data_IF_478312797099
#
_entry.id   IF_478312797099
#
_cell.length_a   1.000
_cell.length_b   1.000
_cell.length_c   1.000
_cell.angle_alpha   90.00
_cell.angle_beta   90.00
_cell.angle_gamma   90.00
#
_symmetry.space_group_name_H-M   'P 1'
#
loop_
_entity.id
_entity.type
_entity.pdbx_description
1 polymer ?
#
# COMPACT_ATOMS: atom_id res chain seq x y z
N UNK A 1 -15.76 -3.37 -3.30
CA UNK A 1 -15.18 -2.07 -2.60
C UNK A 1 -14.97 -2.56 -1.07
N UNK A 2 -13.09 -2.51 -1.55
CA UNK A 2 -12.68 -3.07 -0.01
C UNK A 2 -12.62 -1.39 0.93
N UNK A 3 -13.31 -1.48 2.10
CA UNK A 3 -13.71 -0.46 2.95
C UNK A 3 -11.81 -0.48 3.75
N UNK A 4 -11.43 0.47 3.96
CA UNK A 4 -10.08 0.58 5.10
C UNK A 4 -10.68 0.29 6.46
N UNK A 5 -10.20 -0.70 6.88
CA UNK A 5 -10.17 -1.05 8.41
C UNK A 5 -9.32 -0.23 9.22
N UNK A 6 -10.04 0.23 10.53
CA UNK A 6 -9.24 1.10 11.46
C UNK A 6 -7.59 1.06 11.70
N UNK A 7 -6.82 -0.50 11.46
CA UNK A 7 -5.84 -1.47 11.77
C UNK A 7 -5.34 -1.25 9.65
N UNK A 8 -5.69 -0.14 8.92
CA UNK A 8 -5.06 -0.14 7.33
C UNK A 8 -3.17 -0.15 7.84
N UNK A 9 -2.25 -1.11 7.07
CA UNK A 9 -0.97 -0.99 6.94
C UNK A 9 -0.55 0.11 6.25
N UNK A 10 0.03 0.82 6.16
CA UNK A 10 0.52 1.61 4.95
C UNK A 10 1.80 1.69 4.66
N UNK A 11 2.20 1.78 3.56
CA UNK A 11 3.53 1.55 3.19
C UNK A 11 4.18 2.80 2.04
N UNK A 12 5.20 3.06 2.16
CA UNK A 12 5.86 4.23 1.56
C UNK A 12 6.78 3.56 0.62
N UNK A 13 6.67 3.67 -0.95
CA UNK A 13 6.94 3.18 -2.03
C UNK A 13 8.75 4.11 -1.75
N UNK A 14 9.73 3.30 -1.86
CA UNK A 14 11.12 3.61 -2.13
C UNK A 14 11.95 3.36 -3.13
N UNK A 15 11.36 1.92 -4.06
CA UNK A 15 11.86 1.27 -5.64
C UNK A 15 10.49 1.70 -6.25
N UNK A 16 10.11 1.50 -7.50
CA UNK A 16 9.51 1.43 -8.22
C UNK A 16 9.83 0.34 -9.48
N UNK A 17 11.31 0.34 -10.08
CA UNK A 17 11.96 -0.51 -10.62
C UNK A 17 11.22 -0.36 -12.16
N UNK A 18 10.69 0.49 -12.75
CA UNK A 18 9.66 1.20 -13.74
C UNK A 18 8.52 0.49 -13.84
N UNK A 19 8.07 0.13 -12.82
CA UNK A 19 6.61 -0.72 -12.17
C UNK A 19 5.57 1.10 -12.72
N UNK A 20 4.63 1.03 -13.92
CA UNK A 20 3.99 2.21 -14.69
C UNK A 20 3.18 2.57 -13.31
N UNK A 21 2.66 1.64 -12.37
CA UNK A 21 1.65 1.92 -11.43
C UNK A 21 2.14 2.11 -9.78
N UNK A 22 3.78 2.48 -10.46
CA UNK A 22 4.21 2.59 -8.78
C UNK A 22 4.99 3.87 -9.20
N UNK A 23 4.49 5.00 -8.11
CA UNK A 23 4.98 6.37 -7.75
C UNK A 23 5.89 5.83 -6.71
N UNK A 24 7.36 6.33 -6.54
CA UNK A 24 8.09 6.95 -5.81
C UNK A 24 8.08 7.44 -4.82
N UNK A 25 8.37 7.12 -3.39
CA UNK A 25 7.76 8.71 -2.52
C UNK A 25 6.53 8.68 -2.00
N UNK A 26 5.20 7.89 -3.23
CA UNK A 26 4.02 7.82 -2.66
C UNK A 26 3.90 6.61 -1.58
N UNK A 27 3.11 6.97 -0.77
CA UNK A 27 1.94 6.20 0.23
C UNK A 27 0.73 5.13 -0.19
N UNK A 28 1.31 3.90 0.10
CA UNK A 28 0.08 3.03 -0.46
C UNK A 28 -0.88 2.36 0.37
N UNK A 29 -1.76 2.04 0.66
CA UNK A 29 -2.31 1.23 1.65
C UNK A 29 -2.16 -0.37 1.23
N UNK A 30 -1.85 -1.04 2.33
CA UNK A 30 -1.26 -2.26 2.59
C UNK A 30 -2.43 -3.19 2.66
N UNK A 31 -2.69 -4.08 2.29
CA UNK A 31 -3.91 -5.27 2.25
C UNK A 31 -3.27 -6.27 2.81
N UNK A 32 -4.08 -6.94 3.83
CA UNK A 32 -3.24 -8.09 4.60
C UNK A 32 -3.28 -9.81 3.40
N UNK A 33 -2.17 -10.02 3.39
CA UNK A 33 -2.24 -11.26 2.33
C UNK A 33 -0.91 -12.43 2.57
N UNK A 34 -1.05 -12.48 3.57
CA UNK A 34 -0.18 -13.89 4.72
C UNK A 34 0.53 -15.04 3.46
N UNK A 35 -0.25 -15.22 2.42
CA UNK A 35 0.85 -15.80 1.10
C UNK A 35 1.19 -15.26 0.19
N UNK A 36 1.16 -14.08 0.55
CA UNK A 36 1.78 -12.86 -0.81
C UNK A 36 3.15 -12.81 0.14
N UNK A 37 2.80 -12.25 1.95
CA UNK A 37 3.87 -12.05 2.65
C UNK A 37 4.87 -13.38 2.89
N UNK A 38 4.32 -14.23 2.61
CA UNK A 38 5.75 -15.54 2.94
C UNK A 38 6.06 -15.58 1.47
N UNK A 39 5.66 -15.35 0.38
CA UNK A 39 6.95 -15.06 -0.61
C UNK A 39 7.73 -13.72 -0.70
N UNK A 40 7.77 -13.22 -0.15
CA UNK A 40 8.24 -11.76 0.13
C UNK A 40 7.47 -10.66 -0.75
N UNK A 41 6.00 -10.30 -0.51
CA UNK A 41 5.53 -9.59 -1.82
C UNK A 41 4.89 -8.88 -0.92
N UNK A 42 4.03 -8.25 -1.30
CA UNK A 42 3.29 -6.73 -0.56
C UNK A 42 1.89 -6.89 -1.31
N UNK A 43 0.28 -6.95 -1.17
CA UNK A 43 -0.33 -6.60 -1.37
C UNK A 43 -0.79 -4.67 -1.41
N UNK A 44 -0.63 -4.52 -2.01
CA UNK A 44 -0.92 -2.55 -2.42
C UNK A 44 -1.96 -1.87 -3.18
N UNK A 45 -2.97 -0.86 -2.86
CA UNK A 45 -3.91 -0.49 -3.29
C UNK A 45 -3.58 0.59 -3.59
N UNK A 46 -3.65 0.92 -5.22
CA UNK A 46 -3.26 2.23 -5.89
C UNK A 46 -4.20 3.42 -5.58
N UNK A 47 -4.56 4.35 -6.42
CA UNK A 47 -5.46 5.47 -6.56
C UNK A 47 -6.87 4.79 -7.69
N UNK A 48 -6.29 3.99 -8.45
CA UNK A 48 -7.83 3.01 -8.85
C UNK A 48 -8.88 2.19 -7.65
N UNK A 49 -8.06 2.22 -6.64
CA UNK A 49 -8.78 1.03 -6.07
C UNK A 49 -8.49 -0.59 -6.54
N UNK A 50 -7.42 -0.83 -7.10
CA UNK A 50 -7.23 -2.04 -7.28
C UNK A 50 -6.32 -2.37 -6.78
N UNK A 51 -5.91 -3.80 -6.43
CA UNK A 51 -4.76 -4.39 -5.63
C UNK A 51 -3.99 -5.20 -6.60
N UNK A 52 -2.78 -4.91 -6.12
CA UNK A 52 -1.57 -5.13 -7.22
C UNK A 52 -0.54 -5.51 -6.23
N UNK A 53 0.27 -6.84 -6.39
CA UNK A 53 1.55 -7.20 -5.72
C UNK A 53 2.61 -6.81 -6.31
N UNK A 54 3.20 -6.67 -5.27
CA UNK A 54 4.84 -6.51 -5.74
C UNK A 54 5.56 -6.48 -4.64
N UNK A 55 7.50 -6.60 -4.96
CA UNK A 55 8.23 -7.47 -3.85
C UNK A 55 7.86 -6.26 -2.58
N UNK A 56 8.58 -6.95 -1.40
CA UNK A 56 8.64 -6.01 -0.35
C UNK A 56 9.32 -5.19 -0.40
N UNK A 57 10.43 -5.68 -0.80
CA UNK A 57 11.96 -4.34 -0.69
C UNK A 57 11.45 -3.49 -1.57
N UNK A 58 10.02 -2.72 -1.92
CA UNK A 58 10.18 -1.56 -2.66
C UNK A 58 9.68 -0.87 -1.98
N UNK A 59 8.91 -1.34 -0.59
CA UNK A 59 8.34 -0.25 0.27
C UNK A 59 8.73 -0.53 1.60
N UNK A 60 8.87 0.51 2.49
CA UNK A 60 8.88 0.84 3.99
C UNK A 60 7.60 0.60 4.85
N UNK A 61 7.44 0.18 5.54
CA UNK A 61 5.98 0.31 5.97
C UNK A 61 6.01 0.89 7.22
N UNK A 62 4.99 1.87 6.98
CA UNK A 62 4.80 3.45 7.50
C UNK A 62 3.51 3.74 8.97
N UNK A 63 3.88 3.78 10.50
CA UNK A 63 2.85 4.38 11.11
C UNK A 63 2.29 5.72 10.44
N UNK A 64 1.18 5.57 10.38
CA UNK A 64 0.88 7.57 9.97
C UNK A 64 0.03 7.27 11.36
N UNK A 65 -0.07 8.92 11.20
CA UNK A 65 -1.19 9.58 12.38
C UNK A 65 -3.25 9.21 11.96
N UNK A 66 -3.93 9.40 12.78
CA UNK A 66 -5.01 8.98 12.55
C UNK A 66 -5.48 10.45 11.33
N UNK A 67 -5.18 11.23 11.23
CA UNK A 67 -5.81 12.12 9.96
C UNK A 67 -5.16 12.24 8.90
N UNK A 68 -3.82 11.36 8.94
CA UNK A 68 -3.20 11.20 7.28
C UNK A 68 -4.02 9.76 6.75
N UNK A 69 -4.13 9.05 7.74
CA UNK A 69 -5.02 7.75 7.53
C UNK A 69 -6.25 8.22 6.85
N UNK A 70 -6.74 8.85 7.44
CA UNK A 70 -8.28 9.50 7.25
C UNK A 70 -8.12 10.58 5.76
N UNK A 71 -6.96 11.32 5.43
CA UNK A 71 -6.81 11.72 4.17
C UNK A 71 -6.46 11.10 2.98
N UNK A 72 -5.81 9.69 3.51
CA UNK A 72 -5.76 8.22 2.26
C UNK A 72 -7.07 7.45 2.09
N UNK A 73 -7.66 7.70 3.21
CA UNK A 73 -9.06 6.93 3.13
C UNK A 73 -10.12 7.29 1.83
N UNK A 74 -9.79 8.49 0.95
CA UNK A 74 -10.64 9.03 0.13
C UNK A 74 -10.12 8.82 -1.39
N UNK A 75 -10.69 8.01 -2.03
CA UNK A 75 -10.97 7.80 -2.75
C UNK A 75 -12.40 7.35 -3.32
N UNK A 76 -13.44 8.06 -3.63
CA UNK A 76 -14.76 7.69 -3.47
C UNK A 76 -15.17 8.74 -4.44
#
# INVERSE_FOLDING_TARGET
MIEPRVNNRFALCVENKDSEDLEKRKIYVVVPDEDAEREGYLRVIDESGEDYLYPASYFILVELPAEAQEALRVAG
#
